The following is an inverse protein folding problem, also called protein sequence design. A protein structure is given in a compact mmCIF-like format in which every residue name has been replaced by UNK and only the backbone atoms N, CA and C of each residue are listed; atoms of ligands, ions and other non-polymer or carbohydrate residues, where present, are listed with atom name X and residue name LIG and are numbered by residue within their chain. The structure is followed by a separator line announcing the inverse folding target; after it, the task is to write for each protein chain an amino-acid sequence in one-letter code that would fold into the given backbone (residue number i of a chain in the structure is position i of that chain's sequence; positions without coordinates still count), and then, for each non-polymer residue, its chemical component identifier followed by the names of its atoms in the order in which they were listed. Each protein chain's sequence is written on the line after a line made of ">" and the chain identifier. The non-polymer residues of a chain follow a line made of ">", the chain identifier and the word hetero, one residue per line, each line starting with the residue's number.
data_IF_802961077865
#
_entry.id   IF_802961077865
#
_cell.length_a   1.000
_cell.length_b   1.000
_cell.length_c   1.000
_cell.angle_alpha   90.00
_cell.angle_beta   90.00
_cell.angle_gamma   90.00
#
_symmetry.space_group_name_H-M   'P 1'
#
loop_
_entity.id
_entity.type
_entity.pdbx_description
1 polymer ?
#
# COMPACT_ATOMS: atom_id res chain seq x y z
N UNK A 1 -12.79 8.62 -24.80
CA UNK A 1 -13.95 7.83 -23.61
C UNK A 1 -12.69 5.98 -23.58
N UNK A 2 -12.12 5.95 -22.38
CA UNK A 2 -11.33 5.39 -22.24
C UNK A 2 -11.66 3.88 -22.21
N UNK A 3 -11.46 3.01 -23.10
CA UNK A 3 -11.91 1.72 -23.35
C UNK A 3 -11.52 0.85 -21.77
N UNK A 4 -12.15 0.08 -21.60
CA UNK A 4 -12.25 -0.93 -20.32
C UNK A 4 -10.92 -1.56 -20.65
N UNK A 5 -10.47 -2.40 -21.89
CA UNK A 5 -9.42 -2.86 -22.15
C UNK A 5 -8.15 -2.30 -22.22
N UNK A 6 -8.21 -1.11 -22.45
CA UNK A 6 -7.06 -0.33 -22.29
C UNK A 6 -6.58 -0.34 -20.48
N UNK A 7 -7.67 0.38 -19.58
CA UNK A 7 -7.52 0.48 -18.22
C UNK A 7 -6.43 -1.21 -17.90
N UNK A 8 -7.83 -2.44 -18.51
CA UNK A 8 -6.90 -3.81 -18.08
C UNK A 8 -5.87 -4.39 -18.77
N UNK A 9 -5.17 -3.83 -20.14
CA UNK A 9 -3.71 -4.43 -20.79
C UNK A 9 -3.08 -3.15 -19.66
N UNK A 10 -3.52 -1.63 -19.09
CA UNK A 10 -2.74 -0.99 -18.97
C UNK A 10 -2.24 -1.81 -17.18
N UNK A 11 -3.83 -2.41 -16.63
CA UNK A 11 -3.01 -3.05 -15.61
C UNK A 11 -2.39 -4.01 -15.70
N UNK A 12 -2.47 -4.96 -17.05
CA UNK A 12 -2.03 -6.27 -17.17
C UNK A 12 -0.35 -6.10 -17.63
N UNK A 13 0.16 -4.71 -17.76
CA UNK A 13 1.37 -4.86 -17.84
C UNK A 13 1.90 -3.87 -16.28
N UNK A 14 1.18 -3.59 -15.93
CA UNK A 14 2.01 -3.28 -14.35
C UNK A 14 1.80 -4.73 -13.85
N UNK A 15 0.88 -5.28 -13.74
CA UNK A 15 1.37 -6.64 -13.13
C UNK A 15 2.37 -7.16 -13.79
N UNK A 16 2.53 -7.35 -14.84
CA UNK A 16 4.15 -7.87 -15.62
C UNK A 16 5.16 -7.67 -14.92
N UNK A 17 5.53 -6.20 -14.48
CA UNK A 17 6.17 -5.02 -13.73
C UNK A 17 6.58 -6.05 -12.72
N UNK A 18 5.61 -6.39 -12.11
CA UNK A 18 5.68 -6.51 -10.38
C UNK A 18 6.39 -7.48 -10.11
N UNK A 19 7.66 -7.13 -9.47
CA UNK A 19 8.46 -8.25 -8.66
C UNK A 19 7.80 -9.76 -7.98
N UNK A 20 8.17 -10.85 -7.99
CA UNK A 20 7.43 -11.33 -7.72
C UNK A 20 8.22 -12.31 -6.85
N UNK A 21 8.51 -11.55 -5.96
CA UNK A 21 9.56 -12.41 -4.51
C UNK A 21 9.21 -12.44 -3.00
N UNK A 22 7.55 -11.80 -3.18
CA UNK A 22 6.99 -11.70 -2.15
C UNK A 22 6.12 -13.03 -1.40
N UNK A 23 5.80 -13.68 -0.15
CA UNK A 23 4.50 -14.36 -0.36
C UNK A 23 3.21 -13.47 -0.39
N UNK A 24 2.79 -15.12 -0.18
CA UNK A 24 1.38 -15.19 -0.96
C UNK A 24 0.45 -13.86 0.02
N UNK A 25 0.98 -13.82 1.70
CA UNK A 25 0.30 -13.28 2.39
C UNK A 25 0.43 -11.42 1.82
N UNK A 26 1.59 -11.15 1.33
CA UNK A 26 2.44 -10.09 1.15
C UNK A 26 1.50 -9.59 0.18
N UNK A 27 1.37 -10.25 -1.10
CA UNK A 27 0.63 -9.91 -2.32
C UNK A 27 -1.03 -9.80 -2.24
N UNK A 28 -1.54 -10.29 -1.29
CA UNK A 28 -2.87 -9.94 -0.62
C UNK A 28 -2.96 -8.74 -0.51
N UNK A 29 -1.96 -8.30 0.40
CA UNK A 29 -2.28 -7.01 0.93
C UNK A 29 -1.81 -6.01 0.16
N UNK A 30 -0.37 -5.75 -0.24
CA UNK A 30 -0.21 -4.49 -1.18
C UNK A 30 -0.50 -4.80 -2.34
N UNK A 31 -1.07 -5.86 -3.25
CA UNK A 31 -1.81 -5.66 -4.45
C UNK A 31 -3.01 -5.55 -4.43
N UNK A 32 -3.17 -7.08 -3.76
CA UNK A 32 -5.01 -7.03 -3.68
C UNK A 32 -5.98 -5.93 -3.23
N UNK A 33 -5.58 -5.64 -2.14
CA UNK A 33 -6.48 -5.01 -1.25
C UNK A 33 -6.04 -3.34 -1.44
N UNK A 34 -4.77 -2.88 -1.33
CA UNK A 34 -4.84 -1.97 -2.44
C UNK A 34 -5.21 -1.80 -3.73
N UNK A 35 -5.33 -2.61 -4.38
CA UNK A 35 -6.17 -2.53 -5.95
C UNK A 35 -7.56 -2.33 -5.65
N UNK A 36 -7.83 -3.41 -4.96
CA UNK A 36 -9.56 -3.31 -4.61
C UNK A 36 -10.19 -1.68 -3.98
N UNK A 37 -9.18 -1.39 -3.45
CA UNK A 37 -9.55 0.16 -2.27
C UNK A 37 -9.55 1.52 -3.19
N UNK A 38 -8.23 0.85 -4.55
CA UNK A 38 -8.66 2.16 -5.37
C UNK A 38 -9.85 2.06 -6.32
N UNK A 39 -10.07 0.81 -6.76
CA UNK A 39 -10.92 0.84 -7.59
C UNK A 39 -12.58 1.33 -6.50
N UNK A 40 -12.59 0.87 -5.40
CA UNK A 40 -13.48 1.57 -4.75
C UNK A 40 -13.47 2.74 -4.97
N UNK A 41 -12.11 3.73 -4.97
CA UNK A 41 -12.25 4.92 -4.62
C UNK A 41 -12.63 5.47 -6.06
N UNK A 42 -12.06 4.83 -6.98
CA UNK A 42 -12.39 5.71 -8.60
C UNK A 42 -14.00 4.96 -8.62
N UNK A 43 -14.69 4.11 -8.47
CA UNK A 43 -16.07 4.42 -8.46
C UNK A 43 -17.06 4.93 -7.58
N UNK A 44 -16.58 5.41 -6.61
CA UNK A 44 -17.01 6.43 -5.50
C UNK A 44 -17.03 7.78 -5.94
N UNK A 45 -16.16 8.34 -6.35
CA UNK A 45 -15.33 9.38 -6.98
C UNK A 45 -16.35 9.75 -7.94
N UNK A 46 -16.43 8.44 -9.01
CA UNK A 46 -17.24 8.69 -9.95
C UNK A 46 -19.21 9.21 -9.66
N UNK A 47 -19.51 9.13 -8.51
CA UNK A 47 -21.16 8.97 -8.00
C UNK A 47 -20.50 10.58 -7.76
N UNK A 48 -19.81 11.23 -6.48
CA UNK A 48 -19.26 11.84 -5.66
C UNK A 48 -19.27 12.99 -6.56
N UNK A 49 -18.33 12.97 -8.01
CA UNK A 49 -18.01 14.39 -8.40
C UNK A 49 -18.33 14.56 -10.17
N UNK A 50 -19.14 13.45 -10.21
CA UNK A 50 -19.73 13.45 -11.67
C UNK A 50 -21.08 12.88 -11.59
N UNK A 51 -21.67 12.23 -10.78
CA UNK A 51 -23.32 12.39 -10.66
C UNK A 51 -23.67 13.14 -9.60
N UNK A 52 -24.77 12.99 -8.90
CA UNK A 52 -25.46 13.24 -8.29
C UNK A 52 -25.07 12.94 -6.63
N UNK A 53 -24.64 13.72 -5.76
CA UNK A 53 -23.71 13.16 -4.75
C UNK A 53 -24.83 12.84 -3.36
N UNK A 54 -26.31 13.95 -3.94
CA UNK A 54 -27.14 13.85 -2.68
C UNK A 54 -28.49 14.28 -3.79
N UNK A 55 -29.88 13.86 -3.49
CA UNK A 55 -31.15 14.40 -4.18
C UNK A 55 -31.90 14.64 -3.25
N UNK A 56 -31.93 16.53 -2.82
CA UNK A 56 -33.05 16.98 -2.14
C UNK A 56 -34.24 17.29 -2.68
N UNK A 57 -35.53 16.97 -1.75
CA UNK A 57 -36.92 17.27 -1.92
C UNK A 57 -37.08 18.56 -1.69
N UNK A 58 -37.03 19.25 -3.06
CA UNK A 58 -37.37 20.72 -3.06
C UNK A 58 -38.69 21.07 -3.73
N UNK A 59 -39.16 21.82 -3.23
CA UNK A 59 -40.74 22.53 -3.74
C UNK A 59 -41.03 22.74 -4.99
N UNK A 60 -41.92 22.15 -6.02
CA UNK A 60 -41.85 22.42 -6.90
C UNK A 60 -42.19 23.83 -8.01
N UNK A 61 -42.01 24.97 -7.17
CA UNK A 61 -41.60 26.28 -8.28
C UNK A 61 -40.44 26.32 -8.27
N UNK A 62 -39.19 26.23 -7.65
CA UNK A 62 -37.78 25.83 -7.75
C UNK A 62 -37.37 25.49 -9.84
N UNK A 63 -36.91 26.44 -10.21
CA UNK A 63 -36.07 25.56 -10.78
C UNK A 63 -35.14 25.28 -11.32
N UNK A 64 -35.19 24.09 -12.67
CA UNK A 64 -33.71 23.29 -12.19
C UNK A 64 -32.49 23.55 -11.41
N UNK A 65 -31.87 25.23 -11.83
CA UNK A 65 -31.01 25.80 -11.07
C UNK A 65 -31.34 25.70 -9.49
N UNK A 66 -32.21 26.14 -9.30
CA UNK A 66 -32.33 26.09 -7.74
C UNK A 66 -32.03 24.95 -7.26
N UNK A 67 -32.84 23.60 -7.88
CA UNK A 67 -32.82 22.36 -7.55
C UNK A 67 -31.23 22.35 -7.29
N UNK A 68 -30.49 22.26 -8.01
CA UNK A 68 -29.21 21.65 -8.11
C UNK A 68 -28.06 22.67 -7.16
N UNK A 69 -28.77 23.96 -6.90
CA UNK A 69 -28.44 24.73 -6.08
C UNK A 69 -28.71 23.79 -4.44
N UNK A 70 -29.77 23.70 -4.22
CA UNK A 70 -30.22 23.05 -3.04
C UNK A 70 -29.48 21.60 -2.67
N UNK A 71 -29.13 21.01 -4.07
CA UNK A 71 -28.77 19.81 -3.40
C UNK A 71 -26.90 19.88 -3.29
N UNK A 72 -26.43 20.79 -4.20
CA UNK A 72 -25.06 20.66 -3.47
C UNK A 72 -24.89 21.67 -2.03
N UNK A 73 -26.11 22.67 -1.79
CA UNK A 73 -26.05 23.08 -0.32
C UNK A 73 -26.49 22.55 0.62
N UNK A 74 -27.05 21.15 0.84
CA UNK A 74 -27.21 20.34 1.35
C UNK A 74 -26.08 19.10 1.86
N UNK A 75 -25.06 18.61 0.24
CA UNK A 75 -24.27 18.05 0.22
C UNK A 75 -22.90 18.79 0.90
N UNK A 76 -22.92 19.81 0.78
CA UNK A 76 -21.60 20.74 1.89
C UNK A 76 -21.90 20.94 3.43
N UNK A 77 -23.15 21.77 3.09
CA UNK A 77 -23.90 21.86 4.85
C UNK A 77 -24.23 19.92 5.41
N UNK A 78 -23.29 19.47 6.30
CA UNK A 78 -23.45 18.55 6.88
C UNK A 78 -25.47 18.32 7.42
N UNK A 79 -25.74 17.12 7.11
CA UNK A 79 -26.84 16.66 7.48
C UNK A 79 -27.07 16.00 8.54
N UNK A 80 -28.24 15.48 9.55
CA UNK A 80 -28.93 14.97 10.15
C UNK A 80 -29.61 14.11 10.12
N UNK A 81 -29.91 12.90 10.72
CA UNK A 81 -31.28 11.45 10.72
C UNK A 81 -31.97 12.51 11.62
N UNK A 82 -33.47 12.55 11.44
CA UNK A 82 -34.56 12.89 11.82
C UNK A 82 -35.80 11.60 11.07
N UNK A 83 -36.07 11.11 12.62
CA UNK A 83 -37.46 10.34 12.59
C UNK A 83 -38.96 11.49 12.18
N UNK A 84 -39.66 10.48 11.41
CA UNK A 84 -41.08 11.21 10.75
C UNK A 84 -41.89 11.03 11.80
N UNK A 85 -42.06 10.77 13.33
CA UNK A 85 -42.80 11.14 14.38
C UNK A 85 -42.66 12.38 14.90
N UNK A 86 -41.27 12.67 14.82
CA UNK A 86 -40.66 14.11 15.94
C UNK A 86 -40.95 15.17 15.49
N UNK A 87 -41.05 16.48 16.02
CA UNK A 87 -41.19 17.92 15.60
C UNK A 87 -39.77 18.41 15.37
N UNK A 88 -39.57 19.05 14.23
CA UNK A 88 -38.30 19.79 13.61
C UNK A 88 -38.03 20.58 15.01
N UNK A 89 -36.89 20.47 15.38
CA UNK A 89 -36.16 20.78 17.15
C UNK A 89 -35.92 22.11 16.10
N UNK A 90 -36.01 22.58 17.79
CA UNK A 90 -35.09 24.20 17.40
C UNK A 90 -33.68 23.92 16.29
N UNK A 91 -33.14 25.06 15.86
CA UNK A 91 -31.69 25.47 15.42
C UNK A 91 -30.91 25.21 16.64
N UNK A 92 -31.14 25.74 17.33
CA UNK A 92 -30.06 25.70 18.60
C UNK A 92 -29.21 24.48 19.46
N UNK A 93 -30.87 23.71 19.04
CA UNK A 93 -30.18 22.23 19.74
C UNK A 93 -28.84 21.55 18.85
N UNK A 94 -27.98 20.98 19.46
CA UNK A 94 -26.82 20.07 19.16
C UNK A 94 -27.25 18.84 18.36
N UNK A 95 -27.25 18.58 17.21
CA UNK A 95 -27.29 17.43 16.60
C UNK A 95 -26.48 16.55 16.13
N UNK A 96 -26.26 15.21 16.45
CA UNK A 96 -25.14 14.16 15.34
C UNK A 96 -25.34 14.42 13.96
N UNK A 97 -24.41 15.51 13.37
CA UNK A 97 -24.35 15.58 12.16
C UNK A 97 -23.45 14.21 11.49
N UNK A 98 -23.94 13.84 10.25
CA UNK A 98 -23.45 12.76 9.08
C UNK A 98 -22.24 13.57 8.14
N UNK A 99 -20.90 13.31 8.32
CA UNK A 99 -20.12 13.80 7.61
C UNK A 99 -19.66 12.93 7.01
N UNK A 100 -18.83 11.89 7.25
CA UNK A 100 -18.57 10.49 6.73
C UNK A 100 -18.44 10.42 5.12
N UNK A 101 -19.70 11.23 4.47
CA UNK A 101 -20.03 10.65 2.98
C UNK A 101 -19.21 11.18 2.24
N UNK A 102 -18.40 12.74 2.85
CA UNK A 102 -17.85 13.48 2.01
C UNK A 102 -16.07 13.03 2.18
N UNK A 103 -15.65 12.25 3.13
CA UNK A 103 -14.50 12.17 3.32
C UNK A 103 -14.33 10.46 3.12
N UNK A 104 -15.02 9.53 3.12
CA UNK A 104 -14.93 8.27 2.60
C UNK A 104 -14.23 8.14 0.93
N UNK A 105 -14.07 8.30 -0.03
CA UNK A 105 -13.46 8.90 -0.70
C UNK A 105 -12.10 8.97 -0.63
N UNK A 106 -11.41 9.88 -0.13
CA UNK A 106 -10.45 10.76 0.20
C UNK A 106 -9.85 9.13 1.38
N UNK A 107 -10.40 8.28 2.22
CA UNK A 107 -9.69 7.35 3.26
C UNK A 107 -9.66 6.33 2.30
N UNK A 108 -10.35 6.14 1.24
CA UNK A 108 -9.86 4.91 0.54
C UNK A 108 -8.96 5.12 -0.27
N UNK A 109 -8.83 6.50 -0.80
CA UNK A 109 -7.34 6.35 -1.59
C UNK A 109 -6.45 6.59 -0.57
N UNK A 110 -6.17 7.34 0.44
CA UNK A 110 -5.47 7.06 1.28
C UNK A 110 -5.01 5.72 2.19
N UNK A 111 -6.44 4.80 2.23
CA UNK A 111 -5.69 3.37 2.89
C UNK A 111 -5.05 2.86 1.65
N UNK A 112 -5.42 2.89 0.36
CA UNK A 112 -4.83 2.00 -0.76
C UNK A 112 -3.34 2.32 -0.61
N UNK A 113 -2.77 4.06 -0.73
CA UNK A 113 -1.34 4.54 -0.63
C UNK A 113 -0.59 3.65 0.52
N UNK A 114 -1.39 3.51 1.97
CA UNK A 114 -0.69 3.29 3.12
C UNK A 114 -0.44 1.76 2.56
N UNK A 115 -1.28 0.94 1.92
CA UNK A 115 -1.40 -0.61 2.05
C UNK A 115 0.21 -0.81 0.77
N UNK A 116 0.27 0.15 0.28
CA UNK A 116 1.43 0.33 -0.79
C UNK A 116 3.17 0.59 -0.24
N UNK A 117 2.50 1.47 1.20
CA UNK A 117 3.83 1.82 1.96
C UNK A 117 4.89 0.81 2.24
N UNK A 118 4.94 -0.53 2.88
CA UNK A 118 5.60 -1.26 3.10
C UNK A 118 6.83 -1.91 2.01
N UNK A 119 5.81 -1.98 0.58
CA UNK A 119 6.44 -2.39 -0.63
C UNK A 119 7.53 -1.03 -0.88
N UNK A 120 7.02 -0.25 -0.99
CA UNK A 120 8.14 0.88 -1.48
C UNK A 120 9.05 1.06 -0.55
N UNK A 121 8.83 1.10 0.80
CA UNK A 121 10.21 0.99 2.12
C UNK A 121 11.04 -0.15 1.57
N UNK A 122 10.26 -1.36 1.55
CA UNK A 122 11.33 -2.74 1.05
C UNK A 122 12.07 -2.41 -0.08
N UNK A 123 11.58 -2.17 -1.02
CA UNK A 123 12.01 -1.81 -2.60
C UNK A 123 13.39 -0.47 -2.54
N UNK A 124 13.19 0.50 -1.44
CA UNK A 124 13.92 1.22 -1.60
C UNK A 124 14.70 0.52 -0.23
N UNK A 125 14.73 0.12 0.59
CA UNK A 125 16.08 -0.27 1.37
C UNK A 125 16.72 -1.45 1.56
N UNK A 126 16.27 -2.28 0.49
CA UNK A 126 16.63 -3.94 -0.09
C UNK A 126 17.51 -3.62 -1.03
N UNK A 127 17.99 -2.60 -1.55
CA UNK A 127 18.99 -2.42 -2.31
C UNK A 127 20.59 -2.02 -1.69
N UNK A 128 19.84 -1.49 -0.52
CA UNK A 128 20.85 -1.24 0.80
C UNK A 128 21.45 -3.08 1.49
N UNK A 129 20.56 -3.59 1.41
CA UNK A 129 21.09 -5.15 1.75
C UNK A 129 22.37 -5.77 1.63
N UNK A 130 22.93 -5.39 -0.04
CA UNK A 130 23.93 -5.70 -0.73
C UNK A 130 23.38 -7.10 -1.29
N UNK A 131 22.39 -7.95 -0.60
CA UNK A 131 21.87 -9.31 -1.19
C UNK A 131 20.33 -8.78 -1.82
N UNK A 132 20.46 -8.72 -3.41
CA UNK A 132 19.42 -8.78 -4.13
C UNK A 132 18.39 -10.21 -4.47
N UNK A 133 17.36 -9.83 -3.44
CA UNK A 133 16.76 -11.56 -2.94
C UNK A 133 15.56 -12.06 -4.19
N UNK A 134 15.32 -10.69 -5.17
CA UNK A 134 14.52 -11.64 -6.51
C UNK A 134 15.80 -11.42 -7.07
N UNK A 135 16.88 -11.34 -7.66
CA UNK A 135 17.83 -12.18 -8.56
C UNK A 135 18.05 -13.69 -8.24
N UNK A 136 17.45 -13.76 -6.67
CA UNK A 136 17.72 -15.23 -6.37
C UNK A 136 16.66 -15.93 -7.25
N UNK A 137 15.54 -15.48 -6.64
CA UNK A 137 14.38 -16.08 -6.36
C UNK A 137 13.85 -16.10 -7.93
N UNK A 138 14.11 -15.28 -9.25
CA UNK A 138 14.07 -15.01 -10.10
C UNK A 138 15.13 -16.21 -10.87
N UNK A 139 15.99 -16.45 -10.51
CA UNK A 139 17.27 -17.21 -11.20
C UNK A 139 17.02 -18.73 -11.24
N UNK A 140 15.96 -18.78 -9.75
CA UNK A 140 15.47 -20.51 -9.52
C UNK A 140 14.49 -20.51 -10.30
N UNK A 141 13.34 -19.30 -9.88
CA UNK A 141 12.31 -20.13 -10.97
C UNK A 141 12.21 -20.16 -12.57
N UNK A 142 13.38 -19.43 -13.10
CA UNK A 142 13.63 -19.81 -14.42
C UNK A 142 13.70 -20.86 -15.00
N UNK A 143 13.18 -21.18 -16.35
CA UNK A 143 12.44 -22.79 -17.04
C UNK A 143 13.85 -23.39 -17.90
N UNK A 144 15.01 -22.42 -17.60
CA UNK A 144 16.25 -23.40 -17.72
C UNK A 144 17.04 -23.71 -16.87
N UNK A 145 16.27 -23.86 -15.63
CA UNK A 145 16.14 -24.87 -14.15
C UNK A 145 15.87 -26.57 -14.76
N UNK A 146 15.10 -26.63 -15.66
CA UNK A 146 14.82 -27.75 -15.88
C UNK A 146 15.34 -28.67 -16.27
N UNK A 147 16.68 -28.18 -17.20
CA UNK A 147 17.54 -29.29 -17.36
C UNK A 147 18.91 -29.26 -16.11
N UNK A 148 19.11 -30.20 -15.88
CA UNK A 148 20.08 -30.53 -14.82
C UNK A 148 21.65 -30.08 -14.64
N UNK A 149 22.10 -29.88 -15.98
CA UNK A 149 23.25 -29.19 -16.08
C UNK A 149 23.51 -27.30 -16.05
N UNK A 150 22.11 -26.99 -16.53
CA UNK A 150 22.27 -25.56 -16.29
C UNK A 150 21.81 -25.24 -14.27
N UNK A 151 21.06 -26.34 -13.93
CA UNK A 151 20.75 -26.58 -12.42
C UNK A 151 21.87 -26.55 -11.97
N UNK A 152 22.89 -27.13 -11.78
CA UNK A 152 23.97 -26.79 -10.80
C UNK A 152 24.85 -25.86 -11.38
N UNK A 153 24.83 -25.04 -12.43
CA UNK A 153 25.39 -23.39 -12.68
C UNK A 153 24.81 -22.72 -11.92
N UNK A 154 23.87 -22.71 -11.99
CA UNK A 154 22.30 -21.43 -10.81
C UNK A 154 23.17 -21.98 -9.42
N UNK A 155 23.03 -23.14 -9.25
CA UNK A 155 23.42 -23.29 -7.64
C UNK A 155 24.45 -22.89 -7.04
N UNK A 156 25.87 -23.38 -8.41
CA UNK A 156 26.91 -22.64 -8.40
C UNK A 156 27.16 -21.18 -7.79
N UNK A 157 26.14 -20.55 -8.65
CA UNK A 157 25.94 -19.14 -8.65
C UNK A 157 25.49 -18.54 -7.41
N UNK A 158 24.63 -19.36 -6.78
CA UNK A 158 23.32 -18.90 -5.18
C UNK A 158 24.39 -19.19 -4.14
N UNK A 159 25.37 -20.51 -4.29
CA UNK A 159 26.31 -20.55 -3.27
C UNK A 159 27.11 -19.28 -3.07
N UNK A 160 27.69 -19.01 -4.25
CA UNK A 160 28.66 -18.29 -4.40
C UNK A 160 28.08 -16.75 -3.73
N UNK A 161 27.20 -16.34 -4.07
CA UNK A 161 26.34 -15.07 -3.89
C UNK A 161 25.94 -14.88 -2.65
N UNK A 162 25.35 -16.59 -2.05
CA UNK A 162 25.15 -16.27 -0.06
C UNK A 162 26.54 -15.94 0.60
N UNK A 163 27.70 -17.05 0.03
CA UNK A 163 29.12 -16.90 0.62
C UNK A 163 29.30 -15.69 0.72
N UNK A 164 29.76 -14.93 -0.52
CA UNK A 164 30.12 -13.84 -0.50
C UNK A 164 29.25 -12.20 0.41
N UNK A 165 28.17 -12.68 1.15
CA UNK A 165 27.39 -12.28 2.11
C UNK A 165 27.76 -12.60 3.48
N UNK A 166 28.01 -13.82 3.68
CA UNK A 166 27.97 -14.20 4.57
C UNK A 166 29.53 -14.09 5.13
N UNK A 167 30.89 -13.92 4.48
CA UNK A 167 31.89 -13.36 4.46
C UNK A 167 32.27 -11.83 4.63
N UNK A 168 31.08 -10.90 3.65
CA UNK A 168 31.25 -9.93 4.32
C UNK A 168 30.62 -9.41 5.42
N UNK A 169 29.73 -9.74 5.90
CA UNK A 169 29.01 -9.78 7.01
C UNK A 169 30.14 -10.02 8.61
N UNK A 170 30.65 -11.50 7.99
CA UNK A 170 31.82 -11.41 8.83
C UNK A 170 33.33 -11.05 9.45
N UNK A 171 33.26 -9.99 8.08
CA UNK A 171 34.59 -8.89 8.10
C UNK A 171 33.94 -7.73 9.02
N UNK A 172 32.95 -7.49 9.08
CA UNK A 172 32.59 -5.87 9.68
C UNK A 172 32.89 -6.70 11.34
N UNK A 173 33.07 -7.99 11.63
CA UNK A 173 33.03 -8.32 13.29
C UNK A 173 34.33 -7.65 13.36
N UNK A 174 35.41 -7.71 12.75
CA UNK A 174 36.20 -8.12 13.35
C UNK A 174 37.53 -6.92 13.45
N UNK A 175 36.73 -6.04 13.86
CA UNK A 175 37.54 -4.55 14.38
C UNK A 175 37.95 -4.58 15.58
N UNK A 176 39.13 -4.14 15.75
CA UNK A 176 39.47 -3.21 17.05
C UNK A 176 38.59 -2.43 17.97
N UNK A 177 37.63 -1.86 17.09
CA UNK A 177 36.70 -0.95 18.02
C UNK A 177 35.63 -1.36 18.32
N UNK A 178 35.11 -2.86 18.05
CA UNK A 178 34.08 -3.72 17.82
C UNK A 178 33.51 -3.61 19.33
N UNK A 179 34.25 -3.97 19.75
CA UNK A 179 33.58 -3.98 21.94
C UNK A 179 33.22 -3.15 22.63
N UNK A 180 33.58 -1.62 21.70
CA UNK A 180 32.96 -0.35 22.58
C UNK A 180 32.11 -0.31 21.94
N UNK A 181 31.97 -0.28 20.88
CA UNK A 181 30.71 -0.24 19.52
C UNK A 181 29.36 -1.21 20.04
N UNK A 182 29.66 -1.87 20.46
CA UNK A 182 28.47 -3.22 20.43
C UNK A 182 28.10 -2.75 22.03
N UNK A 183 28.72 -1.88 23.14
CA UNK A 183 27.83 -1.12 24.13
C UNK A 183 26.98 -0.45 23.80
N UNK A 184 27.51 0.48 23.07
CA UNK A 184 26.27 1.64 22.58
C UNK A 184 24.89 0.86 21.65
N UNK A 185 25.62 0.18 20.72
CA UNK A 185 24.30 -0.47 20.41
C UNK A 185 23.31 -1.50 20.92
N UNK A 186 23.86 -1.62 22.02
CA UNK A 186 22.86 -2.58 23.50
C UNK A 186 21.90 -2.25 23.69
N UNK A 187 21.85 -0.64 23.43
CA UNK A 187 20.98 0.81 24.30
C UNK A 187 19.83 1.17 23.04
N UNK A 188 20.39 1.39 21.79
CA UNK A 188 19.85 1.88 20.47
C UNK A 188 19.31 0.51 19.41
N UNK A 189 18.28 0.35 19.43
CA UNK A 189 17.89 -0.76 18.36
C UNK A 189 18.62 -1.30 17.42
N UNK A 190 19.53 -2.19 17.43
CA UNK A 190 20.95 -2.80 16.66
C UNK A 190 20.66 -3.34 15.66
N UNK A 191 20.15 -2.23 15.47
CA UNK A 191 19.80 -2.26 13.47
C UNK A 191 20.54 -1.55 12.56
N UNK A 192 21.88 -2.45 11.84
CA UNK A 192 23.10 -2.11 11.15
C UNK A 192 23.48 -3.47 10.38
N UNK A 193 23.74 -2.79 9.05
CA UNK A 193 24.23 -3.97 8.26
C UNK A 193 25.92 -4.79 8.96
N UNK A 194 26.26 -3.96 9.90
CA UNK A 194 27.38 -4.80 10.60
C UNK A 194 27.04 -5.65 11.65
N UNK A 195 25.68 -5.86 11.65
CA UNK A 195 25.56 -6.89 12.62
C UNK A 195 25.00 -8.60 12.13
N UNK A 196 24.95 -7.95 9.97
CA UNK A 196 24.39 -9.02 9.56
C UNK A 196 23.00 -9.51 9.81
N UNK A 197 22.15 -9.10 10.83
CA UNK A 197 20.79 -8.83 11.20
C UNK A 197 20.18 -7.92 10.51
N UNK A 198 20.55 -7.12 9.60
CA UNK A 198 20.11 -5.49 8.83
C UNK A 198 18.77 -6.23 7.62
N UNK A 199 18.54 -7.65 7.22
CA UNK A 199 18.02 -7.89 5.68
C UNK A 199 16.82 -8.56 7.07
N UNK A 200 16.87 -9.37 7.97
CA UNK A 200 15.78 -9.66 8.83
C UNK A 200 15.08 -8.63 9.54
N UNK A 201 15.61 -7.82 10.33
CA UNK A 201 15.21 -6.12 10.71
C UNK A 201 14.65 -5.64 10.11
N UNK A 202 14.64 -5.62 8.38
CA UNK A 202 14.23 -5.07 7.56
C UNK A 202 12.68 -5.75 7.13
N UNK A 203 12.70 -6.81 7.28
CA UNK A 203 11.64 -7.82 6.71
C UNK A 203 10.66 -7.80 7.72
N UNK A 204 11.60 -7.93 8.79
CA UNK A 204 10.24 -8.12 10.43
C UNK A 204 9.41 -6.42 10.55
N UNK A 205 10.52 -5.31 10.21
CA UNK A 205 9.66 -3.79 10.15
C UNK A 205 8.73 -3.40 8.82
N UNK A 206 8.90 -4.51 7.88
CA UNK A 206 8.02 -4.58 6.62
C UNK A 206 6.87 -5.38 7.08
N UNK A 207 6.71 -6.24 7.66
CA UNK A 207 6.06 -7.39 8.26
C UNK A 207 4.95 -6.21 9.43
N UNK A 208 5.99 -5.60 10.24
CA UNK A 208 5.11 -4.79 11.30
C UNK A 208 4.21 -3.49 10.33
N UNK A 209 4.56 -3.32 9.41
CA UNK A 209 3.92 -2.26 8.96
C UNK A 209 2.59 -2.63 7.90
N UNK A 210 2.49 -4.05 7.53
CA UNK A 210 1.49 -4.50 6.77
C UNK A 210 0.44 -5.22 8.03
#
# INVERSE_FOLDING_TARGET
>A
MLNLVDILSGANGFWKGLRSDDDFYDRLSHRYTALIFMVFAVLLSTKQYVGDAIVCWVPGHFSGSYTKYADNYCWIKNTYYMPFQERIPDPDLPRAHINYYQWVTIVLLLQSLLFYVPTIFWRLMSGSTGIDAHLMVQSLNTQANLNPENRKGVMKFLVRHMERYCNSSRDYQKGVWSNVRQGCAKYCLAIGKRYGNYLITLFLFCKFLY
#
